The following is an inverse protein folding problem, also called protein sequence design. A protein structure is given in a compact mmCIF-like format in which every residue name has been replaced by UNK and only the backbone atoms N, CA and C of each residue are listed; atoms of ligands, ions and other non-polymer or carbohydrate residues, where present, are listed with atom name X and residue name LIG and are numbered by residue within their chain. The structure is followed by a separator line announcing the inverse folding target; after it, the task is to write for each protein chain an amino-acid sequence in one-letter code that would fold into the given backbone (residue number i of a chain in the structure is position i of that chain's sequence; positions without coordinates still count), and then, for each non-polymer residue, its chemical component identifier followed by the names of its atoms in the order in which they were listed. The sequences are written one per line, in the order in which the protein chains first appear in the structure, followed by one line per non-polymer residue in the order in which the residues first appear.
data_IF_196496802159
#
_entry.id   IF_196496802159
#
_cell.length_a   1.000
_cell.length_b   1.000
_cell.length_c   1.000
_cell.angle_alpha   90.00
_cell.angle_beta   90.00
_cell.angle_gamma   90.00
#
_symmetry.space_group_name_H-M   'P 1'
#
loop_
_entity.id
_entity.type
_entity.pdbx_description
1 polymer ?
#
# COMPACT_ATOMS: atom_id res chain seq x y z
N UNK A 1 4.73 -6.38 24.35
CA UNK A 1 5.88 -5.03 24.03
C UNK A 1 5.82 -4.59 22.55
N UNK A 2 5.26 -3.32 22.60
CA UNK A 2 5.20 -2.69 21.44
C UNK A 2 6.95 -2.16 20.78
N UNK A 3 7.42 -2.04 20.23
CA UNK A 3 8.56 -1.91 19.54
C UNK A 3 9.18 -0.85 18.58
N UNK A 4 9.90 0.26 18.27
CA UNK A 4 9.93 1.27 18.00
C UNK A 4 11.28 0.98 16.69
N UNK A 5 10.62 1.48 15.52
CA UNK A 5 11.46 1.68 14.59
C UNK A 5 12.38 2.70 13.69
N UNK A 6 13.86 2.72 13.81
CA UNK A 6 13.86 4.75 13.55
C UNK A 6 14.92 4.05 12.02
N UNK A 7 14.62 4.43 11.04
CA UNK A 7 15.93 4.49 10.28
C UNK A 7 15.87 5.79 10.06
N UNK A 8 17.68 6.07 9.93
CA UNK A 8 18.40 7.20 9.87
C UNK A 8 19.09 7.39 8.48
N UNK A 9 18.58 7.99 7.60
CA UNK A 9 19.75 8.41 6.24
C UNK A 9 20.10 6.79 5.84
N UNK A 10 19.09 6.01 5.98
CA UNK A 10 19.28 4.35 5.10
C UNK A 10 19.81 4.54 4.11
N UNK A 11 20.96 3.76 3.27
CA UNK A 11 21.41 3.70 1.73
C UNK A 11 21.98 2.28 1.59
N UNK A 12 21.65 1.73 0.53
CA UNK A 12 21.88 0.82 0.20
C UNK A 12 22.24 0.59 -1.42
N UNK A 13 23.26 0.07 -1.90
CA UNK A 13 24.03 0.06 -2.60
C UNK A 13 24.77 -1.81 -3.18
N UNK A 14 24.38 -2.03 -4.67
CA UNK A 14 25.14 -3.33 -4.79
C UNK A 14 25.98 -3.01 -6.25
N UNK A 15 27.51 -3.11 -5.41
CA UNK A 15 28.55 -2.29 -6.05
C UNK A 15 28.61 -1.08 -6.14
N UNK A 16 28.11 -0.30 -7.77
CA UNK A 16 28.12 1.05 -8.27
C UNK A 16 26.92 1.52 -8.12
N UNK A 17 25.72 0.36 -8.19
CA UNK A 17 24.49 0.88 -8.30
C UNK A 17 23.78 0.82 -6.86
N UNK A 18 23.42 2.59 -6.68
CA UNK A 18 23.00 3.04 -5.64
C UNK A 18 21.06 2.33 -5.36
N UNK A 19 20.40 1.49 -5.13
CA UNK A 19 19.00 1.42 -4.86
C UNK A 19 17.94 1.98 -3.64
N UNK A 20 18.65 2.34 -2.30
CA UNK A 20 18.31 3.07 -1.43
C UNK A 20 18.96 4.58 -1.07
N UNK A 21 18.27 5.69 -1.33
CA UNK A 21 18.70 7.20 -1.40
C UNK A 21 19.12 7.81 -0.34
N UNK A 22 19.29 7.15 1.32
CA UNK A 22 19.15 7.89 2.52
C UNK A 22 17.69 8.08 2.98
N UNK A 23 17.03 7.04 3.32
CA UNK A 23 15.88 6.98 3.81
C UNK A 23 15.89 7.35 5.06
N UNK A 24 15.08 8.16 5.84
CA UNK A 24 14.50 8.83 6.82
C UNK A 24 13.32 8.17 7.33
N UNK A 25 13.27 7.32 8.69
CA UNK A 25 11.58 6.99 8.40
C UNK A 25 11.78 6.42 9.62
N UNK A 26 10.29 7.07 11.06
CA UNK A 26 9.92 6.23 11.80
C UNK A 26 8.67 5.44 12.45
N UNK A 27 8.84 4.61 12.81
CA UNK A 27 7.70 3.56 12.89
C UNK A 27 7.17 3.40 14.40
N UNK A 28 6.44 3.79 14.62
CA UNK A 28 5.63 4.01 16.05
C UNK A 28 5.73 2.56 16.77
N UNK A 29 5.48 2.55 18.15
CA UNK A 29 4.81 1.01 18.53
C UNK A 29 3.55 0.73 18.33
N UNK A 30 3.76 -0.47 17.89
CA UNK A 30 2.26 -1.16 17.32
C UNK A 30 1.76 -0.75 16.01
N UNK A 31 2.44 0.51 15.19
CA UNK A 31 2.02 0.63 13.74
C UNK A 31 1.72 -0.13 13.06
N UNK A 32 0.41 -0.55 12.33
CA UNK A 32 0.91 -1.08 10.83
C UNK A 32 0.80 -0.08 9.51
N UNK A 33 2.44 -0.91 9.39
CA UNK A 33 3.31 0.52 8.64
C UNK A 33 3.40 -0.83 6.95
N UNK A 34 2.43 0.55 6.08
CA UNK A 34 2.51 -0.39 4.75
C UNK A 34 3.45 -0.11 3.81
N UNK A 35 4.57 -0.11 3.29
CA UNK A 35 5.35 0.18 2.19
C UNK A 35 4.82 -0.06 0.35
N UNK A 36 3.92 1.04 -0.35
CA UNK A 36 4.25 0.89 -0.86
C UNK A 36 4.83 1.55 -2.48
N UNK A 37 4.79 1.64 -4.03
CA UNK A 37 5.11 1.75 -4.82
C UNK A 37 5.26 0.72 -6.28
N UNK A 38 6.04 1.03 -7.17
CA UNK A 38 6.22 0.57 -8.29
C UNK A 38 7.25 -0.85 -8.02
N UNK A 39 6.94 -1.51 -9.06
CA UNK A 39 8.37 -2.48 -9.01
C UNK A 39 9.70 -1.93 -8.87
N UNK A 40 10.08 -2.85 -8.57
CA UNK A 40 11.89 -2.23 -7.92
C UNK A 40 12.04 -0.84 -7.52
N UNK A 41 11.34 -0.58 -7.19
CA UNK A 41 11.42 0.86 -6.04
C UNK A 41 12.64 0.81 -5.04
N UNK A 42 12.67 -0.58 -4.39
CA UNK A 42 13.30 -0.96 -3.22
C UNK A 42 12.26 -1.36 -2.15
N UNK A 43 11.15 -1.07 -1.93
CA UNK A 43 10.10 -2.08 -0.92
C UNK A 43 10.70 -2.99 -0.06
N UNK A 44 11.14 -4.35 -0.81
CA UNK A 44 11.72 -5.34 -0.37
C UNK A 44 13.43 -5.32 -0.04
N UNK A 45 13.86 -4.75 -0.52
CA UNK A 45 15.20 -4.29 -0.60
C UNK A 45 15.22 -3.72 1.36
N UNK A 46 14.34 -2.52 1.44
CA UNK A 46 14.30 -1.75 2.93
C UNK A 46 13.87 -2.88 3.48
N UNK A 47 12.64 -4.00 3.34
CA UNK A 47 11.99 -5.03 4.17
C UNK A 47 13.43 -6.08 4.70
N UNK A 48 14.34 -6.16 3.45
CA UNK A 48 15.39 -7.42 4.23
C UNK A 48 16.48 -6.65 5.09
N UNK A 49 16.53 -5.49 4.80
CA UNK A 49 17.92 -4.70 5.55
C UNK A 49 17.14 -4.60 7.10
N UNK A 50 16.16 -4.08 7.02
CA UNK A 50 15.58 -3.96 8.33
C UNK A 50 15.21 -5.73 8.86
N UNK A 51 14.93 -6.99 8.33
CA UNK A 51 15.32 -8.28 8.55
C UNK A 51 16.67 -8.37 9.17
N UNK A 52 17.38 -7.73 8.22
CA UNK A 52 18.58 -8.52 8.83
C UNK A 52 19.31 -9.52 7.94
N UNK A 53 18.41 -9.65 6.92
CA UNK A 53 18.92 -10.32 5.40
C UNK A 53 19.70 -9.81 4.51
N UNK A 54 19.70 -8.33 4.62
CA UNK A 54 20.15 -7.39 3.27
C UNK A 54 21.63 -6.55 4.13
N UNK A 55 22.92 -6.57 4.24
CA UNK A 55 23.72 -5.66 4.93
C UNK A 55 23.20 -4.22 4.36
N UNK A 56 23.04 -3.29 5.55
CA UNK A 56 22.97 -1.77 5.25
C UNK A 56 24.07 -1.03 4.48
N UNK A 57 24.48 -0.21 3.69
CA UNK A 57 25.29 0.51 2.81
C UNK A 57 25.70 1.75 3.36
N UNK A 58 24.91 2.42 4.05
CA UNK A 58 25.36 3.49 5.14
C UNK A 58 24.17 3.89 5.75
N UNK A 59 24.23 4.82 6.65
CA UNK A 59 23.05 5.30 7.96
C UNK A 59 22.99 4.17 8.74
N UNK A 60 22.04 4.55 9.50
CA UNK A 60 21.97 3.33 10.74
C UNK A 60 20.16 3.28 11.39
N UNK A 61 19.94 1.60 11.26
CA UNK A 61 18.87 1.43 11.80
C UNK A 61 19.00 1.09 13.20
N UNK A 62 17.89 1.41 14.33
CA UNK A 62 17.74 1.35 15.39
C UNK A 62 16.54 0.63 15.62
N UNK A 63 16.26 -0.45 16.80
CA UNK A 63 15.17 -1.14 17.13
C UNK A 63 15.17 -0.51 18.48
N UNK A 64 14.16 -0.17 19.18
CA UNK A 64 13.77 0.28 21.02
C UNK A 64 15.64 1.04 21.36
N UNK A 65 15.70 2.16 20.26
CA UNK A 65 16.90 2.82 20.44
C UNK A 65 18.28 2.32 20.17
N UNK A 66 18.58 0.96 19.61
CA UNK A 66 19.78 0.03 19.91
C UNK A 66 20.31 -0.22 18.28
N UNK A 67 21.30 0.35 18.00
CA UNK A 67 21.63 0.18 16.48
C UNK A 67 21.64 -1.05 16.33
N UNK A 68 21.49 -1.58 14.77
CA UNK A 68 20.63 -3.09 14.56
C UNK A 68 21.83 -3.53 13.39
N UNK A 69 22.31 -2.62 12.56
CA UNK A 69 23.05 -2.95 11.66
C UNK A 69 24.51 -3.98 11.34
N UNK A 70 24.61 -4.34 12.60
CA UNK A 70 25.34 -5.50 12.33
C UNK A 70 25.06 -6.56 13.28
N UNK A 71 23.54 -6.37 13.64
CA UNK A 71 22.94 -7.51 14.63
C UNK A 71 22.31 -8.88 13.37
N UNK A 72 22.59 -10.02 13.71
CA UNK A 72 22.36 -10.98 12.49
C UNK A 72 20.86 -10.99 12.90
N UNK A 73 20.31 -11.19 11.87
CA UNK A 73 18.79 -11.51 11.57
C UNK A 73 18.35 -12.16 13.05
N UNK A 74 18.84 -13.50 13.08
CA UNK A 74 17.84 -14.27 13.95
C UNK A 74 18.01 -13.79 15.88
N UNK A 75 18.75 -12.65 15.95
CA UNK A 75 19.36 -11.41 17.23
C UNK A 75 18.11 -10.52 17.07
N UNK A 76 17.53 -10.09 16.64
CA UNK A 76 16.85 -8.71 15.98
C UNK A 76 15.28 -9.07 16.80
N UNK A 77 14.62 -9.57 16.81
CA UNK A 77 13.54 -10.77 17.47
C UNK A 77 12.30 -9.75 16.43
N UNK A 78 12.72 -10.58 15.12
CA UNK A 78 11.91 -9.89 14.17
C UNK A 78 11.11 -11.82 13.63
N UNK A 79 10.24 -11.90 12.94
CA UNK A 79 9.72 -12.60 12.03
C UNK A 79 9.65 -12.06 10.55
N UNK A 80 9.57 -13.19 9.75
CA UNK A 80 9.24 -12.94 8.43
C UNK A 80 8.43 -13.69 7.39
N UNK A 81 7.29 -13.16 6.80
CA UNK A 81 6.37 -13.99 6.05
C UNK A 81 7.06 -13.61 4.56
N UNK A 82 7.83 -14.82 4.01
CA UNK A 82 7.88 -14.60 2.52
C UNK A 82 6.54 -14.57 1.25
N UNK A 83 6.89 -14.25 0.26
CA UNK A 83 5.93 -13.83 -0.49
C UNK A 83 5.85 -15.44 -0.87
N UNK A 84 7.04 -16.33 -0.80
CA UNK A 84 6.82 -17.51 -1.22
C UNK A 84 6.15 -18.31 -0.30
N UNK A 85 5.71 -17.98 0.75
CA UNK A 85 5.30 -19.01 1.79
C UNK A 85 7.02 -19.71 2.59
N UNK A 86 7.66 -19.97 1.79
CA UNK A 86 8.89 -20.95 2.10
C UNK A 86 8.51 -21.93 3.24
N UNK A 87 7.30 -22.50 3.13
CA UNK A 87 6.81 -23.70 3.37
C UNK A 87 8.34 -24.99 3.55
N UNK A 88 8.39 -25.67 4.44
CA UNK A 88 9.25 -27.28 4.62
C UNK A 88 7.82 -28.13 3.69
N UNK A 89 8.16 -28.80 2.42
CA UNK A 89 7.42 -29.70 1.79
C UNK A 89 7.26 -30.97 2.54
N UNK A 90 8.03 -31.57 3.08
CA UNK A 90 8.87 -32.85 3.66
C UNK A 90 7.53 -32.90 5.21
N UNK A 91 7.83 -31.84 5.94
CA UNK A 91 7.02 -31.61 7.18
C UNK A 91 5.78 -31.28 6.84
N UNK A 92 5.00 -31.91 7.45
CA UNK A 92 3.48 -31.54 8.20
C UNK A 92 3.26 -29.81 8.67
N UNK A 93 1.91 -29.62 8.90
CA UNK A 93 1.97 -28.54 9.17
C UNK A 93 2.18 -28.42 10.44
N UNK A 94 2.15 -28.87 12.04
CA UNK A 94 2.84 -28.92 12.53
C UNK A 94 4.90 -28.83 12.85
N UNK A 95 4.97 -29.64 12.10
CA UNK A 95 6.15 -29.76 12.39
C UNK A 95 7.05 -28.38 11.84
N UNK A 96 5.98 -27.77 10.50
CA UNK A 96 6.32 -26.77 10.12
C UNK A 96 6.51 -25.62 11.24
N UNK A 97 5.60 -25.68 11.79
CA UNK A 97 4.83 -24.19 12.65
C UNK A 97 5.94 -24.83 14.24
N UNK A 98 6.64 -25.97 14.61
CA UNK A 98 7.05 -26.12 15.84
C UNK A 98 8.74 -25.85 15.13
N UNK A 99 9.37 -26.45 14.10
CA UNK A 99 10.88 -26.29 13.93
C UNK A 99 11.48 -25.07 14.59
N UNK A 100 11.06 -23.84 14.31
CA UNK A 100 12.02 -22.96 14.66
C UNK A 100 12.07 -22.45 16.57
N UNK A 101 11.00 -23.39 16.93
CA UNK A 101 11.13 -23.81 18.31
C UNK A 101 12.04 -24.38 18.95
N UNK A 102 11.95 -25.74 18.03
CA UNK A 102 13.20 -27.22 18.59
C UNK A 102 14.07 -26.85 17.99
N UNK A 103 14.59 -25.49 17.03
CA UNK A 103 15.73 -25.19 16.64
C UNK A 103 16.35 -24.42 17.82
N UNK A 104 16.05 -23.33 18.49
CA UNK A 104 15.86 -23.06 19.43
C UNK A 104 15.59 -23.36 20.96
N UNK A 105 15.77 -25.29 20.57
CA UNK A 105 15.96 -25.66 21.60
C UNK A 105 15.01 -25.81 23.24
N UNK A 106 13.54 -25.13 22.40
CA UNK A 106 12.36 -25.19 23.53
C UNK A 106 12.01 -25.77 24.02
N UNK A 107 11.81 -26.21 25.25
CA UNK A 107 11.30 -27.10 26.02
C UNK A 107 9.99 -27.69 25.29
N UNK A 108 9.97 -29.54 24.91
CA UNK A 108 8.50 -29.70 24.27
C UNK A 108 6.83 -29.68 24.58
N UNK A 109 7.06 -28.97 25.60
CA UNK A 109 5.44 -29.15 26.16
C UNK A 109 5.00 -27.32 26.07
N UNK A 110 6.26 -26.51 25.97
CA UNK A 110 6.17 -25.23 25.59
C UNK A 110 6.05 -25.36 24.27
N UNK A 111 6.53 -25.86 23.26
CA UNK A 111 6.30 -26.27 21.66
C UNK A 111 4.64 -26.24 21.54
N UNK A 112 4.06 -27.65 21.88
CA UNK A 112 2.91 -28.00 22.13
C UNK A 112 2.02 -27.04 22.90
N UNK A 113 2.07 -26.19 23.41
CA UNK A 113 1.42 -24.86 23.61
C UNK A 113 1.09 -24.02 22.76
N UNK A 114 2.62 -23.63 22.26
CA UNK A 114 2.44 -21.81 21.28
C UNK A 114 2.48 -22.41 19.93
N UNK A 115 2.56 -23.96 19.46
CA UNK A 115 1.85 -24.52 18.16
C UNK A 115 0.30 -24.37 18.54
N UNK A 116 -0.58 -24.92 19.32
CA UNK A 116 -1.90 -25.02 19.44
C UNK A 116 -2.46 -23.94 19.57
N UNK A 117 -1.68 -22.52 20.44
CA UNK A 117 -2.02 -21.39 20.25
C UNK A 117 -2.26 -20.85 19.02
N UNK A 118 -1.66 -20.44 18.16
CA UNK A 118 -0.84 -20.48 16.78
C UNK A 118 -2.26 -21.01 16.03
N UNK A 119 -2.53 -22.06 16.07
CA UNK A 119 -3.19 -22.85 15.03
C UNK A 119 -4.84 -22.49 15.52
N UNK A 120 -4.70 -22.05 16.91
CA UNK A 120 -5.81 -21.67 16.99
C UNK A 120 -6.15 -20.25 16.46
N UNK A 121 -5.79 -19.29 16.77
CA UNK A 121 -5.30 -18.09 16.27
C UNK A 121 -6.07 -18.02 14.38
N UNK A 122 -5.31 -18.85 13.75
CA UNK A 122 -5.30 -18.70 12.61
C UNK A 122 -6.48 -19.68 12.02
N UNK A 123 -7.03 -20.74 13.03
CA UNK A 123 -8.34 -21.83 12.59
C UNK A 123 -7.75 -22.75 12.07
N UNK A 124 -6.89 -23.14 11.62
CA UNK A 124 -5.50 -23.96 11.37
C UNK A 124 -5.28 -25.80 12.09
N UNK A 125 -6.04 -25.45 13.10
CA UNK A 125 -6.28 -26.91 14.13
C UNK A 125 -6.48 -28.55 13.20
N UNK A 126 -7.26 -27.94 12.10
CA UNK A 126 -7.68 -29.80 11.58
C UNK A 126 -6.93 -29.70 10.47
N UNK A 127 -5.95 -29.05 10.41
CA UNK A 127 -4.34 -29.43 9.19
C UNK A 127 -3.50 -29.61 10.23
N UNK A 128 -3.27 -29.95 10.77
CA UNK A 128 -1.93 -29.75 11.40
C UNK A 128 -1.18 -31.05 11.56
N UNK A 129 -1.91 -32.35 10.93
CA UNK A 129 -1.20 -33.29 10.40
C UNK A 129 -0.72 -33.74 8.77
N UNK A 130 -1.24 -32.33 8.32
CA UNK A 130 -1.49 -32.00 6.85
C UNK A 130 -0.06 -31.88 6.28
N UNK A 131 0.31 -32.17 4.99
CA UNK A 131 1.70 -31.26 3.84
C UNK A 131 1.22 -30.68 3.53
N UNK A 132 2.00 -29.06 3.31
CA UNK A 132 2.12 -28.12 2.31
C UNK A 132 1.38 -28.54 0.98
N UNK A 133 1.25 -29.74 0.05
CA UNK A 133 1.09 -30.13 -0.70
C UNK A 133 -0.64 -30.17 -0.95
N UNK A 134 -1.43 -30.85 0.41
CA UNK A 134 -2.64 -31.14 0.84
C UNK A 134 -3.54 -29.39 1.10
N UNK A 135 -2.56 -28.37 1.38
CA UNK A 135 -3.54 -27.19 1.54
C UNK A 135 -3.65 -26.45 0.19
N UNK A 136 -4.73 -25.48 0.31
CA UNK A 136 -5.03 -24.79 -0.70
C UNK A 136 -3.92 -23.38 -0.15
N UNK A 137 -4.17 -22.43 -1.11
CA UNK A 137 -2.67 -20.80 -0.95
C UNK A 137 -3.16 -20.27 -0.37
N UNK A 138 -4.54 -19.79 0.95
CA UNK A 138 -4.76 -19.56 1.89
C UNK A 138 -4.13 -20.37 2.68
N UNK A 139 -4.64 -21.23 3.18
CA UNK A 139 -3.84 -22.71 3.96
C UNK A 139 -2.51 -22.44 4.40
N UNK A 140 -1.91 -22.46 3.15
CA UNK A 140 -0.34 -22.53 2.81
C UNK A 140 0.01 -20.67 3.60
N UNK A 141 -0.59 -19.93 3.39
CA UNK A 141 -0.77 -18.72 4.00
C UNK A 141 -0.62 -18.11 5.04
N UNK A 142 -1.67 -19.04 5.85
CA UNK A 142 -1.93 -19.15 7.55
C UNK A 142 -1.20 -19.68 7.93
N UNK A 143 -0.56 -21.17 7.54
CA UNK A 143 0.59 -21.76 8.06
C UNK A 143 2.37 -20.93 8.10
N UNK A 144 2.62 -20.02 6.96
CA UNK A 144 3.18 -19.03 6.89
C UNK A 144 3.19 -18.11 8.11
N UNK A 145 2.08 -17.76 8.45
CA UNK A 145 2.22 -16.64 9.67
C UNK A 145 1.94 -17.55 10.95
N UNK A 146 1.69 -18.46 10.92
CA UNK A 146 1.44 -19.09 12.26
C UNK A 146 2.99 -19.57 12.58
N UNK A 147 3.78 -19.90 11.70
CA UNK A 147 5.60 -19.78 11.87
C UNK A 147 6.06 -18.64 12.32
N UNK A 148 5.68 -17.45 11.71
CA UNK A 148 5.69 -16.54 12.69
C UNK A 148 5.40 -15.87 14.20
N UNK A 149 4.16 -16.54 14.24
CA UNK A 149 3.49 -16.42 15.46
C UNK A 149 4.09 -17.55 16.87
N UNK A 150 4.48 -18.16 16.66
CA UNK A 150 5.26 -18.97 17.07
C UNK A 150 5.99 -18.74 17.98
N UNK A 151 6.71 -17.58 16.96
CA UNK A 151 8.39 -17.38 18.04
C UNK A 151 8.13 -16.15 18.77
N UNK A 152 6.89 -15.84 18.87
CA UNK A 152 6.57 -14.09 19.71
C UNK A 152 7.56 -12.93 19.37
N UNK A 153 7.31 -12.80 18.03
CA UNK A 153 8.21 -12.06 17.46
C UNK A 153 8.04 -10.61 18.11
N UNK A 154 8.75 -9.29 18.40
CA UNK A 154 8.80 -8.23 18.76
C UNK A 154 7.86 -7.13 17.45
N UNK A 155 8.25 -8.06 15.98
CA UNK A 155 8.04 -7.15 15.03
C UNK A 155 8.14 -8.26 13.84
N UNK A 156 6.89 -8.04 13.38
CA UNK A 156 6.00 -9.16 12.09
C UNK A 156 6.92 -8.29 10.72
N UNK A 157 7.14 -9.23 9.66
CA UNK A 157 7.66 -7.98 8.71
C UNK A 157 6.78 -9.31 7.43
N UNK A 158 5.89 -9.00 6.36
CA UNK A 158 5.10 -9.36 5.53
C UNK A 158 5.64 -8.42 3.98
N UNK A 159 6.65 -10.05 2.86
CA UNK A 159 6.94 -9.65 2.07
C UNK A 159 5.98 -9.88 0.95
N UNK A 160 5.49 -9.12 0.28
CA UNK A 160 4.33 -9.07 -0.87
C UNK A 160 3.31 -10.47 -0.60
N UNK A 161 2.59 -10.89 0.79
CA UNK A 161 2.39 -12.25 1.14
C UNK A 161 0.71 -12.64 0.62
N UNK A 162 -0.01 -11.78 -0.04
CA UNK A 162 -0.58 -12.26 -0.58
C UNK A 162 -1.14 -11.92 -2.23
N UNK A 163 0.11 -12.20 -2.67
CA UNK A 163 0.50 -11.29 -4.37
C UNK A 163 -0.28 -13.06 -4.64
N UNK A 164 -0.07 -14.19 -4.44
CA UNK A 164 -0.27 -15.27 -5.10
C UNK A 164 -1.46 -15.88 -4.43
N UNK A 165 -2.47 -15.36 -4.41
CA UNK A 165 -3.99 -15.85 -3.79
C UNK A 165 -4.53 -15.00 -4.99
N UNK A 166 -5.69 -15.76 -5.21
CA UNK A 166 -6.83 -15.18 -5.75
C UNK A 166 -7.68 -14.09 -5.54
N UNK A 167 -8.55 -13.40 -6.22
CA UNK A 167 -9.00 -11.76 -5.39
C UNK A 167 -9.83 -12.27 -4.16
N UNK A 168 -10.63 -13.52 -4.07
CA UNK A 168 -11.50 -13.59 -2.79
C UNK A 168 -11.01 -14.22 -2.20
N UNK A 169 -10.07 -14.77 -2.07
CA UNK A 169 -9.12 -15.43 -0.96
C UNK A 169 -8.33 -14.21 -0.33
N UNK A 170 -8.19 -13.18 -1.13
CA UNK A 170 -7.10 -11.90 -0.60
C UNK A 170 -8.12 -11.23 0.20
N UNK A 171 -9.00 -10.79 0.07
CA UNK A 171 -10.28 -10.51 0.40
C UNK A 171 -10.21 -10.56 1.92
N UNK A 172 -10.64 -11.77 2.27
CA UNK A 172 -10.65 -12.81 3.27
C UNK A 172 -9.80 -12.80 3.98
N UNK A 173 -8.26 -12.86 3.36
CA UNK A 173 -6.57 -13.00 4.23
C UNK A 173 -6.22 -11.30 4.65
N UNK A 174 -6.58 -10.16 3.78
CA UNK A 174 -6.61 -9.23 4.79
C UNK A 174 -7.39 -8.87 5.77
N UNK A 175 -9.01 -8.93 5.61
CA UNK A 175 -9.42 -9.31 7.14
C UNK A 175 -8.60 -9.83 8.66
N UNK A 176 -7.65 -11.42 7.58
CA UNK A 176 -7.39 -11.93 9.27
C UNK A 176 -6.18 -11.24 9.38
N UNK A 177 -5.21 -11.16 8.36
CA UNK A 177 -4.44 -9.87 8.99
C UNK A 177 -4.25 -8.53 9.77
N UNK A 178 -5.91 -8.08 9.19
CA UNK A 178 -5.76 -6.79 10.20
C UNK A 178 -6.63 -7.62 11.68
N UNK A 179 -7.08 -8.18 11.54
CA UNK A 179 -7.53 -8.75 12.93
C UNK A 179 -6.10 -9.40 13.81
N UNK A 180 -5.41 -9.76 13.03
CA UNK A 180 -4.16 -10.82 13.91
C UNK A 180 -3.35 -9.24 13.99
N UNK A 181 -3.25 -8.08 14.01
CA UNK A 181 -2.86 -7.21 14.30
C UNK A 181 -3.70 -6.33 15.57
N UNK A 182 -4.65 -6.59 15.19
CA UNK A 182 -5.48 -5.69 16.23
C UNK A 182 -5.09 -6.19 17.72
N UNK A 183 -5.27 -8.18 17.30
CA UNK A 183 -5.31 -9.17 18.36
C UNK A 183 -3.74 -9.09 19.40
N UNK A 184 -3.00 -8.66 18.15
CA UNK A 184 -1.40 -9.07 18.98
C UNK A 184 -1.05 -7.57 19.75
N UNK A 185 -1.03 -6.48 18.76
CA UNK A 185 -0.62 -5.44 19.24
C UNK A 185 0.62 -4.91 18.66
N UNK A 186 1.53 -6.16 17.95
CA UNK A 186 2.33 -6.09 17.75
C UNK A 186 2.38 -4.94 16.37
N UNK A 187 4.32 -4.51 16.40
CA UNK A 187 4.56 -3.98 15.09
C UNK A 187 4.38 -3.92 13.66
N UNK A 188 3.94 -4.07 13.20
CA UNK A 188 4.06 -4.78 11.65
C UNK A 188 4.48 -3.92 10.49
N UNK A 189 5.53 -4.34 9.70
CA UNK A 189 5.60 -4.33 7.92
C UNK A 189 5.31 -4.71 7.06
N UNK A 190 4.59 -4.00 6.06
CA UNK A 190 4.04 -4.78 5.36
C UNK A 190 4.44 -4.06 3.97
N UNK A 191 4.63 -5.19 2.85
CA UNK A 191 5.18 -4.73 1.63
C UNK A 191 4.20 -5.27 0.26
N UNK A 192 3.88 -3.97 0.12
CA UNK A 192 2.78 -4.47 -1.26
C UNK A 192 2.76 -3.67 -2.43
N UNK A 193 2.45 -4.53 -3.31
CA UNK A 193 2.14 -3.71 -5.11
C UNK A 193 0.31 -3.07 -4.60
N UNK A 194 -0.24 -3.26 -3.80
CA UNK A 194 -1.70 -3.18 -3.84
C UNK A 194 -2.01 -2.29 -3.32
N UNK A 195 -3.24 -1.41 -3.67
CA UNK A 195 -2.88 0.15 -3.18
C UNK A 195 -4.58 -0.53 -2.46
N UNK A 196 -5.38 -1.03 -2.33
CA UNK A 196 -6.06 -1.22 -1.89
C UNK A 196 -5.77 -2.32 -0.24
N UNK A 197 -4.82 -3.05 -0.39
CA UNK A 197 -4.42 -3.86 0.67
C UNK A 197 -3.96 -2.85 1.59
N UNK A 198 -3.02 -1.43 1.35
CA UNK A 198 -2.62 -0.53 2.01
C UNK A 198 -3.60 0.91 2.42
N UNK A 199 -4.37 1.11 1.86
CA UNK A 199 -5.97 1.62 2.39
C UNK A 199 -6.12 1.09 3.48
N UNK A 200 -6.48 -0.30 3.22
CA UNK A 200 -7.23 -0.87 4.14
C UNK A 200 -6.72 -1.44 5.77
N UNK A 201 -5.46 -1.58 5.89
CA UNK A 201 -5.13 -2.47 6.66
C UNK A 201 -3.79 -1.57 7.37
N UNK A 202 -3.23 -0.53 6.93
CA UNK A 202 -2.14 0.44 7.19
C UNK A 202 -2.93 1.81 8.42
N UNK A 203 -2.11 1.36 9.43
CA UNK A 203 -2.29 2.98 10.05
C UNK A 203 -1.27 3.91 9.26
N UNK A 204 0.11 3.71 9.13
CA UNK A 204 1.29 4.25 8.51
C UNK A 204 1.39 3.96 6.68
N UNK A 205 1.00 4.90 5.36
CA UNK A 205 1.61 4.16 4.53
C UNK A 205 2.57 5.23 4.14
N UNK A 206 3.30 4.01 3.98
CA UNK A 206 5.28 4.83 2.93
C UNK A 206 5.08 4.39 1.27
N UNK A 207 5.00 5.61 0.87
CA UNK A 207 4.94 5.41 -0.75
C UNK A 207 6.36 5.68 -1.40
N UNK A 208 7.09 4.64 -2.21
CA UNK A 208 8.52 4.34 -2.08
C UNK A 208 8.56 4.46 -3.74
N UNK A 209 9.90 5.29 -4.06
CA UNK A 209 9.58 5.64 -5.94
C UNK A 209 11.18 6.07 -5.78
N UNK A 210 11.86 5.06 -6.76
CA UNK A 210 13.29 5.35 -7.09
C UNK A 210 14.37 5.35 -5.90
N UNK A 211 13.84 4.36 -4.80
CA UNK A 211 14.57 4.24 -3.80
C UNK A 211 14.65 5.36 -2.89
N UNK A 212 13.83 6.15 -2.83
CA UNK A 212 13.22 7.56 -1.96
C UNK A 212 11.84 7.36 -1.78
N UNK A 213 11.14 8.14 -0.32
CA UNK A 213 10.31 8.26 0.51
C UNK A 213 10.08 9.04 -0.49
N UNK A 214 8.75 9.37 -1.19
CA UNK A 214 8.02 10.27 -1.75
C UNK A 214 6.61 10.83 -0.83
N UNK A 215 5.78 10.06 0.32
CA UNK A 215 5.17 10.68 0.90
C UNK A 215 5.02 9.70 2.31
N UNK A 216 4.68 9.67 3.02
CA UNK A 216 4.32 8.78 4.01
C UNK A 216 3.41 9.39 5.50
N UNK A 217 2.65 8.65 6.02
CA UNK A 217 1.25 9.37 6.42
C UNK A 217 -0.06 8.07 6.86
N UNK A 218 -0.75 9.10 7.52
CA UNK A 218 -1.89 7.66 7.29
C UNK A 218 -2.58 7.86 5.56
N UNK A 219 -3.34 6.54 5.63
CA UNK A 219 -3.73 6.42 4.13
C UNK A 219 -4.79 7.37 3.93
N UNK A 220 -5.88 8.27 4.77
CA UNK A 220 -6.70 9.66 4.32
C UNK A 220 -5.79 10.33 3.61
N UNK A 221 -5.07 10.77 4.68
CA UNK A 221 -3.74 12.19 3.94
C UNK A 221 -3.11 11.66 3.07
N UNK A 222 -2.57 10.16 2.43
CA UNK A 222 -2.06 10.62 1.42
C UNK A 222 -3.07 10.86 0.51
N UNK A 223 -4.46 10.33 0.09
CA UNK A 223 -5.28 9.87 -0.82
C UNK A 223 -6.01 11.60 -0.61
N UNK A 224 -6.29 12.46 0.32
CA UNK A 224 -6.89 13.74 0.24
C UNK A 224 -5.72 14.80 0.14
N UNK A 225 -4.62 14.21 0.39
CA UNK A 225 -3.36 15.36 0.60
C UNK A 225 -2.19 14.98 -0.03
N UNK A 226 -1.98 14.59 -0.84
CA UNK A 226 -1.10 14.33 -1.55
C UNK A 226 -0.01 15.83 -2.46
N UNK A 227 1.56 14.80 -2.05
CA UNK A 227 2.53 15.98 -1.84
C UNK A 227 2.88 16.20 -3.15
N UNK A 228 2.51 15.17 -4.42
CA UNK A 228 2.70 15.63 -5.29
C UNK A 228 2.15 14.49 -6.50
N UNK A 229 2.31 14.97 -7.88
CA UNK A 229 1.96 14.23 -9.00
C UNK A 229 1.61 12.76 -8.73
N UNK A 230 2.95 12.12 -8.31
CA UNK A 230 3.54 10.57 -8.14
C UNK A 230 2.22 10.05 -7.55
N UNK A 231 2.06 10.72 -6.01
CA UNK A 231 1.39 10.12 -5.33
C UNK A 231 -0.08 10.28 -5.39
N UNK A 232 -0.22 11.64 -6.22
CA UNK A 232 -1.89 11.80 -6.48
C UNK A 232 -2.02 10.65 -7.31
N UNK A 233 -1.25 10.51 -8.49
CA UNK A 233 -1.44 9.31 -9.52
C UNK A 233 -1.39 8.06 -9.22
N UNK A 234 -0.53 7.88 -7.89
CA UNK A 234 -0.29 6.59 -7.27
C UNK A 234 -1.68 6.29 -6.31
N UNK A 235 -2.02 7.02 -5.40
CA UNK A 235 -2.73 6.43 -4.80
C UNK A 235 -4.41 6.70 -4.82
N UNK A 236 -5.15 5.53 -5.27
CA UNK A 236 -6.85 5.54 -5.56
C UNK A 236 -6.85 4.52 -6.72
N UNK A 237 -7.61 4.09 -6.97
CA UNK A 237 -8.57 3.10 -8.01
C UNK A 237 -9.81 3.71 -8.13
N UNK A 238 -10.33 4.22 -9.24
CA UNK A 238 -9.52 4.12 -10.27
C UNK A 238 -8.30 5.82 -9.78
N UNK A 239 -7.37 5.75 -10.87
CA UNK A 239 -5.97 7.20 -10.59
C UNK A 239 -7.15 8.68 -10.74
N UNK A 240 -6.21 9.29 -9.87
CA UNK A 240 -6.78 10.65 -9.87
C UNK A 240 -6.11 11.14 -11.46
N UNK A 241 -7.70 11.71 -12.10
CA UNK A 241 -7.59 12.69 -13.47
C UNK A 241 -6.04 13.48 -13.13
N UNK A 242 -5.44 13.66 -13.87
CA UNK A 242 -4.31 15.04 -14.24
C UNK A 242 -4.43 15.21 -15.22
N UNK A 243 -5.18 16.98 -15.51
CA UNK A 243 -5.21 17.24 -16.67
C UNK A 243 -4.26 18.81 -16.80
N UNK A 244 -3.79 19.26 -17.80
CA UNK A 244 -2.87 19.93 -17.99
C UNK A 244 -3.60 21.16 -17.86
N UNK A 245 -2.76 22.28 -17.43
CA UNK A 245 -3.92 23.77 -17.22
C UNK A 245 -2.71 24.71 -17.08
N UNK A 246 -3.33 25.55 -17.03
CA UNK A 246 -2.53 27.26 -17.01
C UNK A 246 -3.45 28.27 -16.46
N UNK A 247 -2.24 29.01 -15.62
CA UNK A 247 -3.27 29.85 -15.28
C UNK A 247 -3.88 31.16 -16.66
N UNK A 248 -4.99 31.79 -16.12
CA UNK A 248 -5.23 33.22 -17.23
C UNK A 248 -6.32 33.65 -15.88
N UNK A 249 -5.20 35.14 -16.29
CA UNK A 249 -6.53 35.78 -15.49
C UNK A 249 -7.05 35.86 -13.66
N UNK A 250 -8.09 35.45 -13.36
CA UNK A 250 -8.71 34.65 -11.79
C UNK A 250 -8.84 33.23 -11.82
N UNK A 251 -8.34 32.49 -13.51
CA UNK A 251 -8.77 31.37 -13.17
C UNK A 251 -8.34 30.46 -14.21
N UNK A 252 -8.25 29.07 -13.78
CA UNK A 252 -7.59 27.98 -14.36
C UNK A 252 -8.12 28.07 -16.13
N UNK A 253 -7.14 27.82 -17.28
CA UNK A 253 -7.38 27.20 -18.32
C UNK A 253 -7.12 25.57 -18.59
N UNK A 254 -8.53 25.16 -18.69
CA UNK A 254 -8.58 23.41 -18.59
C UNK A 254 -9.84 22.92 -19.15
N UNK A 255 -8.73 22.06 -19.97
CA UNK A 255 -10.24 21.17 -20.55
C UNK A 255 -11.18 21.87 -21.63
N UNK A 256 -10.31 22.67 -22.29
CA UNK A 256 -11.16 23.76 -23.44
C UNK A 256 -11.62 24.72 -22.85
N UNK A 257 -11.79 24.71 -21.37
CA UNK A 257 -12.83 25.65 -20.54
C UNK A 257 -12.26 26.34 -19.86
N UNK A 258 -12.12 27.67 -18.80
CA UNK A 258 -11.81 28.41 -17.84
C UNK A 258 -12.77 28.02 -16.79
N UNK A 259 -11.84 27.55 -15.64
CA UNK A 259 -12.24 27.08 -14.38
C UNK A 259 -11.73 28.14 -13.51
N UNK A 260 -12.98 28.83 -12.97
CA UNK A 260 -12.77 29.88 -11.83
C UNK A 260 -12.22 29.09 -10.18
N UNK A 261 -11.39 29.62 -10.02
CA UNK A 261 -11.00 28.95 -8.10
C UNK A 261 -10.91 30.26 -7.12
N UNK A 262 -11.35 29.70 -6.12
CA UNK A 262 -11.43 30.95 -4.73
C UNK A 262 -10.00 30.24 -4.15
N UNK A 263 -8.82 30.15 -4.52
CA UNK A 263 -7.65 30.00 -3.92
C UNK A 263 -6.72 30.20 -4.93
N UNK A 264 -5.32 30.44 -4.38
CA UNK A 264 -3.75 30.64 -5.30
C UNK A 264 -3.88 29.15 -6.83
N UNK A 265 -3.90 29.80 -7.36
CA UNK A 265 -3.13 29.24 -8.73
C UNK A 265 -2.29 29.15 -9.12
N UNK A 266 -1.27 30.22 -9.10
CA UNK A 266 0.08 31.34 -9.58
C UNK A 266 1.27 29.68 -9.86
N UNK A 267 1.31 29.32 -10.87
CA UNK A 267 2.22 28.32 -11.02
C UNK A 267 1.87 26.83 -11.33
N UNK A 268 -0.32 26.73 -11.04
CA UNK A 268 -0.15 25.60 -11.72
C UNK A 268 -0.55 25.22 -13.07
N UNK A 269 0.56 24.36 -13.41
CA UNK A 269 0.92 23.62 -14.84
C UNK A 269 -0.74 22.16 -14.59
N UNK A 270 -1.01 22.05 -13.58
CA UNK A 270 -1.40 20.50 -13.68
C UNK A 270 -2.90 20.62 -12.44
N UNK A 271 -4.26 20.36 -12.79
CA UNK A 271 -5.26 20.11 -12.07
C UNK A 271 -5.40 18.79 -11.84
N UNK A 272 -5.33 18.52 -10.67
CA UNK A 272 -5.69 16.97 -10.14
C UNK A 272 -7.29 16.95 -9.72
N UNK A 273 -8.27 15.98 -10.43
CA UNK A 273 -9.57 15.88 -9.95
C UNK A 273 -9.97 14.09 -9.70
N UNK A 274 -10.57 13.29 -8.95
CA UNK A 274 -10.48 12.27 -8.06
C UNK A 274 -11.80 11.90 -9.04
N UNK A 275 -12.09 10.56 -9.50
CA UNK A 275 -12.85 10.22 -10.62
C UNK A 275 -14.28 10.29 -9.83
N UNK A 276 -14.44 10.00 -8.78
CA UNK A 276 -15.42 10.36 -7.98
C UNK A 276 -16.21 11.74 -7.50
N UNK A 277 -15.19 12.42 -7.48
CA UNK A 277 -15.71 13.83 -7.74
C UNK A 277 -16.09 14.86 -8.91
N UNK A 278 -16.05 13.95 -9.68
CA UNK A 278 -16.48 14.50 -11.36
C UNK A 278 -18.36 13.93 -11.43
N UNK A 279 -19.08 14.78 -11.56
CA UNK A 279 -20.48 14.83 -11.62
C UNK A 279 -20.81 14.99 -13.10
N UNK A 280 -21.99 14.36 -13.67
CA UNK A 280 -22.53 13.90 -15.02
C UNK A 280 -23.83 14.86 -14.67
N UNK A 281 -24.38 15.99 -15.55
CA UNK A 281 -25.85 16.26 -15.86
C UNK A 281 -26.44 16.66 -15.03
N UNK A 282 -26.14 16.98 -13.64
CA UNK A 282 -26.95 17.40 -12.48
C UNK A 282 -26.90 19.04 -12.03
N UNK A 283 -25.89 19.89 -12.69
CA UNK A 283 -26.32 21.54 -12.50
C UNK A 283 -25.34 21.61 -11.35
N UNK A 284 -24.98 20.88 -10.57
CA UNK A 284 -24.61 21.02 -8.72
C UNK A 284 -22.85 20.71 -9.22
N UNK A 285 -22.49 22.37 -9.03
CA UNK A 285 -20.73 22.60 -9.22
C UNK A 285 -20.55 22.80 -10.39
N UNK A 286 -19.37 23.34 -10.46
CA UNK A 286 -18.92 24.25 -11.72
C UNK A 286 -18.52 23.06 -12.80
N UNK A 287 -18.90 23.59 -13.93
CA UNK A 287 -18.90 23.09 -15.16
C UNK A 287 -17.22 22.98 -15.61
N UNK A 288 -16.41 21.68 -16.02
CA UNK A 288 -14.94 21.29 -16.05
C UNK A 288 -14.92 21.53 -17.82
N UNK A 289 -15.81 20.86 -17.99
CA UNK A 289 -16.07 20.83 -19.90
C UNK A 289 -17.22 19.51 -20.18
N UNK A 290 -17.40 19.82 -21.66
CA UNK A 290 -18.03 18.47 -22.08
C UNK A 290 -17.04 17.92 -22.92
N UNK A 291 -17.69 15.95 -22.59
CA UNK A 291 -16.68 15.26 -23.00
C UNK A 291 -17.04 14.12 -23.84
N UNK A 292 -16.48 13.51 -24.31
CA UNK A 292 -17.17 12.21 -25.39
C UNK A 292 -17.04 11.32 -24.66
N UNK A 293 -17.53 10.42 -24.61
CA UNK A 293 -18.00 8.87 -24.24
C UNK A 293 -17.22 8.52 -25.05
N UNK A 294 -16.08 7.43 -24.81
CA UNK A 294 -15.24 6.44 -25.40
C UNK A 294 -15.64 5.09 -24.83
N UNK A 295 -15.76 5.26 -23.68
CA UNK A 295 -16.01 3.52 -23.28
C UNK A 295 -16.57 3.36 -21.63
N UNK A 296 -17.12 2.43 -21.58
CA UNK A 296 -18.61 2.90 -20.06
C UNK A 296 -18.46 1.00 -19.44
N UNK A 297 -18.13 1.18 -18.12
CA UNK A 297 -17.69 -0.14 -17.37
C UNK A 297 -18.53 0.00 -16.25
N UNK A 298 -20.00 -1.34 -16.39
CA UNK A 298 -20.88 -1.65 -15.61
C UNK A 298 -20.11 -2.37 -14.39
N UNK A 299 -19.60 -2.22 -13.30
CA UNK A 299 -19.34 -2.87 -12.12
C UNK A 299 -20.52 -3.13 -10.71
N UNK A 300 -21.81 -2.96 -11.46
CA UNK A 300 -22.81 -2.93 -10.33
C UNK A 300 -23.51 -2.12 -9.78
N UNK A 301 -22.19 -1.94 -8.92
CA UNK A 301 -22.68 -1.04 -7.56
C UNK A 301 -22.36 0.80 -7.99
N UNK A 302 -21.16 0.33 -8.83
CA UNK A 302 -20.67 1.78 -9.56
C UNK A 302 -20.84 1.58 -11.19
N UNK A 303 -21.16 2.95 -12.05
CA UNK A 303 -20.49 2.95 -13.50
C UNK A 303 -19.04 3.65 -13.25
N UNK A 304 -18.26 3.06 -14.08
CA UNK A 304 -16.65 4.39 -14.51
C UNK A 304 -17.18 4.46 -15.81
N UNK A 305 -16.74 5.59 -16.42
CA UNK A 305 -16.88 6.31 -17.51
C UNK A 305 -15.84 6.89 -17.83
N UNK A 306 -14.99 6.28 -18.98
CA UNK A 306 -14.03 6.98 -19.84
C UNK A 306 -14.10 7.47 -20.64
N UNK A 307 -13.29 9.03 -20.70
CA UNK A 307 -14.23 10.48 -21.74
C UNK A 307 -13.04 10.95 -22.01
N UNK A 308 -12.99 11.76 -23.33
CA UNK A 308 -11.86 12.64 -24.11
C UNK A 308 -12.58 13.78 -23.47
N UNK A 309 -11.95 14.76 -23.46
CA UNK A 309 -12.14 16.31 -23.68
C UNK A 309 -12.08 16.72 -25.25
N UNK A 310 -12.39 18.21 -25.14
CA UNK A 310 -12.23 18.99 -26.70
C UNK A 310 -11.17 19.03 -26.89
N UNK A 311 -10.26 19.23 -26.04
CA UNK A 311 -8.63 18.94 -26.42
C UNK A 311 -7.65 18.03 -25.86
N UNK A 312 -8.59 16.94 -26.35
CA UNK A 312 -7.78 15.25 -26.38
C UNK A 312 -7.20 15.00 -25.07
N UNK A 313 -7.35 15.47 -23.83
CA UNK A 313 -7.07 14.80 -22.11
C UNK A 313 -8.54 14.02 -22.18
N UNK A 314 -7.81 12.69 -21.46
CA UNK A 314 -8.53 11.46 -21.01
C UNK A 314 -9.01 11.65 -19.40
N UNK A 315 -10.20 11.62 -19.68
CA UNK A 315 -11.53 11.77 -18.18
C UNK A 315 -11.83 10.75 -17.79
N UNK A 316 -11.37 10.11 -16.40
CA UNK A 316 -12.17 9.25 -15.73
C UNK A 316 -13.11 9.53 -14.88
N UNK A 317 -14.32 8.82 -14.78
CA UNK A 317 -15.81 9.18 -14.05
C UNK A 317 -16.39 8.26 -13.54
N UNK A 318 -16.30 8.24 -12.01
CA UNK A 318 -16.91 7.13 -11.29
C UNK A 318 -18.54 7.91 -10.61
N UNK A 319 -19.43 7.16 -11.03
CA UNK A 319 -20.81 7.44 -10.70
C UNK A 319 -21.22 6.36 -10.40
N UNK A 320 -22.65 6.56 -9.07
CA UNK A 320 -22.55 5.45 -7.91
C UNK A 320 -24.10 4.76 -9.06
N UNK A 321 -24.20 3.62 -8.88
CA UNK A 321 -25.44 2.72 -9.36
C UNK A 321 -25.13 2.83 -10.99
N UNK A 322 -25.94 2.02 -11.72
CA UNK A 322 -26.09 1.31 -13.12
C UNK A 322 -26.53 2.58 -13.78
N UNK A 323 -25.48 3.58 -14.81
CA UNK A 323 -25.95 4.56 -15.45
C UNK A 323 -25.87 3.82 -16.95
N UNK A 324 -26.45 4.43 -18.19
CA UNK A 324 -26.47 3.94 -19.34
C UNK A 324 -26.09 5.18 -20.23
N UNK A 325 -24.78 5.27 -20.96
CA UNK A 325 -24.43 6.38 -22.17
C UNK A 325 -24.28 5.10 -23.19
N UNK A 326 -24.28 6.38 -24.07
CA UNK A 326 -23.79 5.96 -25.45
C UNK A 326 -22.46 6.27 -25.89
N UNK A 327 -21.74 5.49 -26.43
CA UNK A 327 -20.71 5.33 -26.89
C UNK A 327 -20.65 6.53 -28.44
N UNK A 328 -19.59 7.74 -27.92
CA UNK A 328 -19.64 8.93 -28.74
C UNK A 328 -20.82 9.56 -28.51
N UNK A 329 -21.37 9.88 -27.40
CA UNK A 329 -22.29 10.78 -26.94
C UNK A 329 -21.40 12.03 -25.93
N UNK A 330 -21.67 13.17 -26.31
CA UNK A 330 -21.51 14.11 -25.52
C UNK A 330 -21.76 14.42 -24.30
N UNK A 331 -21.88 14.31 -23.22
CA UNK A 331 -22.02 14.57 -21.28
C UNK A 331 -20.98 15.53 -21.20
N UNK A 332 -21.97 17.10 -20.49
CA UNK A 332 -21.19 17.75 -19.20
C UNK A 332 -20.49 16.99 -18.23
N UNK A 333 -19.32 17.32 -17.79
CA UNK A 333 -19.13 17.35 -16.59
C UNK A 333 -19.30 18.25 -15.53
N UNK A 334 -19.33 17.88 -14.31
CA UNK A 334 -19.01 18.69 -13.15
C UNK A 334 -18.09 18.63 -12.48
N UNK A 335 -17.84 20.17 -11.72
CA UNK A 335 -16.69 18.88 -9.97
C UNK A 335 -16.63 20.23 -9.56
N UNK A 336 -16.99 19.91 -8.04
CA UNK A 336 -16.65 20.94 -6.99
C UNK A 336 -15.32 21.52 -6.84
N UNK A 337 -15.14 22.75 -6.87
CA UNK A 337 -13.83 23.96 -6.99
C UNK A 337 -12.86 23.24 -5.61
N UNK A 338 -13.66 23.03 -4.57
CA UNK A 338 -13.30 22.58 -3.18
C UNK A 338 -12.57 21.66 -3.13
N UNK A 339 -12.82 20.32 -3.96
CA UNK A 339 -12.42 19.42 -4.05
C UNK A 339 -11.29 19.15 -5.33
N UNK A 340 -10.31 20.09 -5.96
CA UNK A 340 -9.47 19.95 -6.68
C UNK A 340 -7.81 20.26 -5.92
N UNK A 341 -6.96 19.36 -6.57
CA UNK A 341 -5.54 19.61 -6.43
C UNK A 341 -4.55 20.36 -7.57
N UNK A 342 -4.05 21.23 -7.28
CA UNK A 342 -3.04 21.58 -8.10
C UNK A 342 -1.74 21.48 -7.74
N UNK A 343 -1.26 21.50 -8.67
CA UNK A 343 0.11 21.33 -9.07
C UNK A 343 0.95 22.13 -9.89
N UNK A 344 2.05 22.05 -9.61
CA UNK A 344 3.47 23.02 -10.38
C UNK A 344 4.06 22.39 -11.41
N UNK A 345 4.67 23.06 -12.03
CA UNK A 345 5.73 22.89 -12.94
C UNK A 345 6.72 21.15 -12.78
N UNK A 346 7.25 21.55 -11.20
CA UNK A 346 8.18 20.25 -10.59
C UNK A 346 7.09 19.07 -10.18
N UNK A 347 5.89 19.47 -10.46
CA UNK A 347 4.92 18.17 -10.25
C UNK A 347 4.96 18.29 -8.19
N UNK A 348 4.87 19.42 -7.66
CA UNK A 348 4.70 19.30 -6.64
C UNK A 348 2.88 20.28 -6.25
N UNK A 349 2.60 19.34 -4.83
CA UNK A 349 1.33 19.95 -4.74
C UNK A 349 1.41 21.50 -4.31
N UNK A 350 0.29 22.73 -5.19
CA UNK A 350 0.27 23.73 -4.05
C UNK A 350 -0.62 23.52 -3.49
N UNK A 351 -0.67 24.56 -1.94
CA UNK A 351 -1.78 24.38 -0.81
C UNK A 351 -2.79 25.42 -1.26
N UNK A 352 -3.57 24.46 -0.92
CA UNK A 352 -5.47 24.87 -1.04
C UNK A 352 -5.69 26.04 -0.55
#
# INVERSE_FOLDING_TARGET
MTTNIELRRIEKAYGDVKVIHGIDLNIEPGDFTVFVGPSGCGKSTLLRMIAGLEPISGGDLLIDGQRMNEVPAARRGIAMVFQSYALYPHMNVYQNLAFGLETAKVPKDEIKQRVTRAAEILQIVPLLQRKPKQLSGGQRQRVAIGRAIVREPKIFLFDEPLSNLDAELRVQMRVEIAKLHNDLGNTMIYVTHDQVEAMTMADKIVVLRLGVIEQAGAPLELYNNPRNLFVAGFIGSPKMNLLTTSAQGAGLQVAGGNLALQRNIAGATTLGVRPEHITIADGSGTKLADVRVDLVENLGGQTVVYATTADGQALTIVLEGQRRFELGSMVSAYIDPARVHLFDAEGMAIPA
#
